data_IF_311313742545
#
_entry.id   IF_311313742545
#
_cell.length_a   1.000
_cell.length_b   1.000
_cell.length_c   1.000
_cell.angle_alpha   90.00
_cell.angle_beta   90.00
_cell.angle_gamma   90.00
#
_symmetry.space_group_name_H-M   'P 1'
#
loop_
_entity.id
_entity.type
_entity.pdbx_description
1 polymer ?
#
# COMPACT_ATOMS: atom_id res chain seq x y z
N UNK A 1 38.13 -22.90 -0.30
CA UNK A 1 38.09 -21.07 -1.18
C UNK A 1 37.74 -19.96 0.67
N UNK A 2 36.36 -20.44 0.87
CA UNK A 2 35.67 -19.57 1.85
C UNK A 2 36.25 -19.43 2.99
N UNK A 3 37.06 -20.32 3.56
CA UNK A 3 38.04 -20.26 4.88
C UNK A 3 39.37 -18.91 4.39
N UNK A 4 39.65 -19.04 3.20
CA UNK A 4 40.46 -17.56 3.06
C UNK A 4 39.83 -16.71 2.85
N UNK A 5 38.57 -16.50 2.44
CA UNK A 5 37.93 -15.38 2.00
C UNK A 5 37.53 -15.01 3.46
N UNK A 6 37.21 -15.72 4.49
CA UNK A 6 36.18 -15.59 5.84
C UNK A 6 37.73 -14.52 6.88
N UNK A 7 39.00 -15.41 6.60
CA UNK A 7 40.19 -15.03 7.25
C UNK A 7 40.68 -13.59 6.52
N UNK A 8 40.40 -13.73 5.27
CA UNK A 8 40.66 -11.92 4.59
C UNK A 8 39.76 -10.94 4.90
N UNK A 9 38.05 -11.21 5.39
CA UNK A 9 37.36 -10.36 6.12
C UNK A 9 37.56 -10.76 7.17
N UNK A 10 38.16 -10.83 8.31
CA UNK A 10 38.44 -10.73 9.22
C UNK A 10 39.76 -9.68 9.31
N UNK A 11 40.54 -9.36 8.63
CA UNK A 11 41.75 -8.99 8.61
C UNK A 11 41.47 -7.26 8.23
N UNK A 12 42.24 -6.71 9.22
CA UNK A 12 42.25 -4.60 8.98
C UNK A 12 42.38 -4.41 7.62
N UNK A 13 43.10 -4.66 6.83
CA UNK A 13 43.16 -4.99 5.35
C UNK A 13 41.55 -5.12 4.48
N UNK A 14 41.26 -5.41 4.89
CA UNK A 14 39.88 -5.65 4.58
C UNK A 14 38.90 -4.46 4.77
N UNK A 15 38.96 -4.13 6.18
CA UNK A 15 38.14 -2.93 6.90
C UNK A 15 38.93 -1.83 6.06
N UNK A 16 40.02 -1.86 5.75
CA UNK A 16 40.67 -0.15 4.76
C UNK A 16 39.94 -0.34 3.24
N UNK A 17 40.02 -2.01 2.66
CA UNK A 17 38.91 -1.96 1.42
C UNK A 17 37.90 -1.49 1.46
N UNK A 18 36.92 -1.93 2.35
CA UNK A 18 35.88 -1.79 2.83
C UNK A 18 35.75 0.00 2.92
N UNK A 19 36.13 0.56 3.48
CA UNK A 19 36.13 2.29 3.82
C UNK A 19 36.25 3.01 2.89
N UNK A 20 37.37 2.03 1.55
CA UNK A 20 37.35 3.00 0.63
C UNK A 20 36.10 2.89 -0.70
N UNK A 21 35.71 1.41 -0.45
CA UNK A 21 34.54 1.21 -1.23
C UNK A 21 33.34 2.49 -0.49
N UNK A 22 32.92 2.41 0.86
CA UNK A 22 32.09 2.83 0.96
C UNK A 22 31.94 4.93 0.48
N UNK A 23 33.27 5.34 0.31
CA UNK A 23 33.46 6.31 0.41
C UNK A 23 32.55 6.97 -1.31
N UNK A 24 32.54 6.53 -2.26
CA UNK A 24 31.66 6.97 -3.45
C UNK A 24 30.48 6.78 -3.37
N UNK A 25 29.66 5.20 -2.68
CA UNK A 25 28.68 4.92 -2.47
C UNK A 25 28.02 6.33 -1.62
N UNK A 26 28.57 6.92 -0.32
CA UNK A 26 27.71 7.87 0.07
C UNK A 26 27.74 9.12 -0.45
N UNK A 27 29.20 9.79 -0.77
CA UNK A 27 29.19 11.03 -1.69
C UNK A 27 28.57 11.00 -3.29
N UNK A 28 28.42 9.94 -3.70
CA UNK A 28 27.40 9.42 -5.08
C UNK A 28 26.00 9.34 -4.73
N UNK A 29 25.43 9.34 -3.60
CA UNK A 29 24.11 9.17 -3.45
C UNK A 29 24.00 7.69 -4.18
N UNK A 30 24.34 6.69 -4.02
CA UNK A 30 23.00 5.87 -4.06
C UNK A 30 21.77 5.62 -3.74
N UNK A 31 21.23 6.67 -3.15
CA UNK A 31 19.76 6.43 -2.47
C UNK A 31 19.10 6.16 -3.72
N UNK A 32 18.85 6.40 -4.98
CA UNK A 32 18.28 6.09 -5.77
C UNK A 32 18.16 4.53 -6.10
N UNK A 33 19.34 4.03 -5.83
CA UNK A 33 19.75 2.49 -6.17
C UNK A 33 18.35 1.71 -5.32
N UNK A 34 18.68 2.31 -4.38
CA UNK A 34 17.79 1.47 -2.83
C UNK A 34 16.25 1.87 -2.98
N UNK A 35 15.97 3.00 -3.61
CA UNK A 35 14.55 3.48 -4.19
C UNK A 35 14.11 2.70 -5.34
N UNK A 36 14.95 2.30 -6.30
CA UNK A 36 14.73 1.48 -7.41
C UNK A 36 14.37 0.64 -7.89
N UNK A 37 13.90 -0.44 -6.57
CA UNK A 37 14.12 -1.34 -6.27
C UNK A 37 12.23 -1.59 -6.88
N UNK A 38 12.11 -2.37 -7.83
CA UNK A 38 10.54 -2.74 -8.19
C UNK A 38 9.27 -2.31 -7.63
N UNK A 39 8.94 -0.80 -7.67
CA UNK A 39 8.01 -0.31 -7.15
C UNK A 39 7.09 -1.20 -8.17
N UNK A 40 6.46 -2.18 -7.26
CA UNK A 40 5.62 -3.47 -8.04
C UNK A 40 4.21 -2.06 -8.24
N UNK A 41 3.84 -1.71 -9.59
CA UNK A 41 3.01 -0.11 -9.68
C UNK A 41 2.35 -0.40 -10.75
N UNK A 42 0.94 -0.42 -10.56
CA UNK A 42 0.32 -1.04 -11.75
C UNK A 42 -0.26 0.42 -12.41
N UNK A 43 -0.66 1.51 -12.16
CA UNK A 43 -1.27 2.94 -12.00
C UNK A 43 -0.23 3.91 -11.09
N UNK A 44 0.18 4.89 -11.95
CA UNK A 44 0.54 6.01 -11.47
C UNK A 44 -0.55 7.48 -11.47
N UNK A 45 -0.93 8.06 -10.41
CA UNK A 45 -1.86 9.35 -10.38
C UNK A 45 -1.31 10.64 -10.02
N UNK A 46 -0.86 11.44 -10.54
CA UNK A 46 0.03 12.25 -10.27
C UNK A 46 1.50 11.66 -9.58
N UNK A 47 1.57 12.09 -8.05
CA UNK A 47 2.93 11.70 -7.31
C UNK A 47 2.45 10.29 -6.52
N UNK A 48 1.22 9.98 -6.47
CA UNK A 48 0.39 9.13 -5.90
C UNK A 48 0.66 7.12 -7.06
N UNK A 49 1.63 6.42 -6.43
CA UNK A 49 1.94 5.35 -6.78
C UNK A 49 0.53 4.30 -6.48
N UNK A 50 -0.01 3.92 -7.64
CA UNK A 50 -0.66 2.65 -7.01
C UNK A 50 -0.23 1.32 -7.57
N UNK A 51 -0.01 0.34 -6.37
CA UNK A 51 0.80 -1.04 -6.52
C UNK A 51 0.19 -2.20 -6.58
N UNK A 52 0.90 -2.78 -6.81
CA UNK A 52 0.02 -4.59 -7.16
C UNK A 52 -0.46 -4.68 -5.89
N UNK A 53 -0.24 -4.19 -4.58
CA UNK A 53 -0.43 -5.11 -3.34
C UNK A 53 -1.93 -4.15 -3.19
N UNK A 54 -1.82 -2.73 -3.56
CA UNK A 54 -3.30 -2.17 -3.21
C UNK A 54 -4.36 -2.90 -4.13
N UNK A 55 -3.97 -3.34 -5.37
CA UNK A 55 -4.78 -3.76 -6.17
C UNK A 55 -5.85 -4.88 -5.74
N UNK A 56 -4.40 -6.02 -5.00
CA UNK A 56 -4.78 -7.58 -4.38
C UNK A 56 -5.50 -7.12 -3.43
N UNK A 57 -5.51 -5.82 -2.49
CA UNK A 57 -6.48 -5.74 -1.21
C UNK A 57 -7.46 -4.99 -1.58
N UNK A 58 -7.76 -4.31 -2.72
CA UNK A 58 -8.88 -4.03 -3.13
C UNK A 58 -9.69 -5.03 -3.68
N UNK A 59 -8.80 -5.79 -4.73
CA UNK A 59 -10.23 -7.13 -5.21
C UNK A 59 -10.65 -8.13 -3.98
N UNK A 60 -9.61 -8.07 -2.58
CA UNK A 60 -9.96 -8.93 -1.28
C UNK A 60 -11.08 -8.28 -0.85
N UNK A 61 -10.89 -6.96 -0.55
CA UNK A 61 -11.99 -5.86 0.21
C UNK A 61 -13.67 -6.37 -0.85
N UNK A 62 -13.27 -6.19 -2.17
CA UNK A 62 -14.26 -5.77 -3.14
C UNK A 62 -15.60 -6.94 -3.06
N UNK A 63 -15.52 -7.96 -2.21
CA UNK A 63 -15.97 -9.54 -1.93
C UNK A 63 -16.25 -9.97 -3.27
N UNK A 64 -16.22 -9.80 -4.44
CA UNK A 64 -16.09 -10.36 -5.69
C UNK A 64 -15.94 -11.58 -5.69
N UNK A 65 -16.39 -12.38 -5.86
CA UNK A 65 -16.07 -14.30 -5.97
C UNK A 65 -14.59 -14.25 -6.67
N UNK A 66 -13.59 -15.43 -6.34
CA UNK A 66 -12.55 -15.62 -7.23
C UNK A 66 -12.96 -16.14 -8.27
N UNK A 67 -13.91 -16.73 -8.62
CA UNK A 67 -14.47 -17.40 -9.56
C UNK A 67 -15.48 -16.86 -11.03
N UNK A 68 -16.32 -15.96 -10.29
CA UNK A 68 -16.59 -14.74 -11.53
C UNK A 68 -15.65 -14.05 -12.28
N UNK A 69 -14.29 -13.17 -11.48
CA UNK A 69 -12.93 -12.75 -11.55
C UNK A 69 -12.57 -14.24 -13.27
N UNK A 70 -12.24 -15.53 -12.29
CA UNK A 70 -11.62 -16.92 -13.30
C UNK A 70 -11.77 -16.93 -14.53
N UNK A 71 -13.57 -16.91 -13.91
CA UNK A 71 -14.43 -16.64 -15.65
C UNK A 71 -14.36 -15.74 -16.67
N UNK A 72 -14.38 -14.53 -15.81
CA UNK A 72 -14.22 -13.44 -16.80
C UNK A 72 -12.44 -12.56 -16.95
N UNK A 73 -11.67 -13.26 -16.55
CA UNK A 73 -10.45 -12.98 -16.94
C UNK A 73 -9.97 -12.28 -18.16
N UNK A 74 -10.47 -12.98 -19.08
CA UNK A 74 -9.90 -12.35 -20.56
C UNK A 74 -11.73 -11.42 -20.98
N UNK A 75 -12.09 -11.20 -19.95
CA UNK A 75 -13.28 -10.63 -20.75
C UNK A 75 -13.27 -8.80 -19.59
N UNK A 76 -12.02 -8.60 -19.67
CA UNK A 76 -11.43 -7.13 -19.25
C UNK A 76 -12.08 -7.02 -17.58
N UNK A 77 -12.29 -8.20 -16.78
CA UNK A 77 -12.73 -7.68 -15.48
C UNK A 77 -11.66 -7.28 -14.42
N UNK A 78 -9.99 -7.39 -15.06
CA UNK A 78 -9.06 -6.69 -14.22
C UNK A 78 -8.94 -5.31 -14.57
N UNK A 79 -9.47 -4.61 -15.88
CA UNK A 79 -9.45 -3.49 -16.12
C UNK A 79 -10.44 -2.58 -15.62
N UNK A 80 -11.74 -3.20 -15.51
CA UNK A 80 -12.83 -2.90 -14.73
C UNK A 80 -12.39 -2.51 -13.44
N UNK A 81 -11.97 -3.68 -12.58
CA UNK A 81 -11.70 -3.07 -11.21
C UNK A 81 -10.20 -2.17 -10.80
N UNK A 82 -9.69 -2.26 -12.05
CA UNK A 82 -8.26 -1.48 -12.02
C UNK A 82 -9.03 0.08 -12.14
N UNK A 83 -9.72 0.37 -12.72
CA UNK A 83 -10.54 1.64 -13.04
C UNK A 83 -11.11 2.11 -12.31
N UNK A 84 -11.75 0.99 -11.14
CA UNK A 84 -12.72 1.31 -10.12
C UNK A 84 -11.97 2.01 -9.16
N UNK A 85 -10.27 1.41 -8.74
CA UNK A 85 -8.96 1.67 -7.90
C UNK A 85 -8.98 2.28 -8.27
N UNK A 86 -8.79 3.14 -9.14
CA UNK A 86 -8.26 4.11 -9.72
C UNK A 86 -9.17 5.95 -9.74
N UNK A 87 -10.37 5.38 -9.66
CA UNK A 87 -11.43 6.34 -9.36
C UNK A 87 -11.55 6.76 -8.13
N UNK A 88 -11.53 5.55 -7.51
CA UNK A 88 -11.48 5.42 -5.76
C UNK A 88 -10.34 6.51 -5.35
N UNK A 89 -9.48 5.89 -6.08
CA UNK A 89 -8.07 6.63 -5.15
C UNK A 89 -7.96 8.41 -5.70
N UNK A 90 -8.64 8.49 -7.14
CA UNK A 90 -8.66 9.96 -7.13
C UNK A 90 -9.49 10.74 -6.57
N UNK A 91 -11.02 10.16 -5.79
CA UNK A 91 -12.05 10.79 -4.78
C UNK A 91 -11.34 10.93 -3.79
N UNK A 92 -9.84 9.94 -2.97
CA UNK A 92 -9.35 10.16 -2.02
C UNK A 92 -8.14 11.40 -2.15
N UNK A 93 -7.64 11.27 -2.74
CA UNK A 93 -6.79 12.59 -3.38
C UNK A 93 -7.14 13.67 -2.86
N UNK A 94 -8.24 14.20 -3.83
CA UNK A 94 -9.16 15.12 -3.73
C UNK A 94 -9.78 15.56 -2.31
N UNK A 95 -10.21 14.61 -1.46
CA UNK A 95 -10.57 14.78 -0.49
C UNK A 95 -9.24 15.54 0.49
N UNK A 96 -8.08 14.59 0.68
CA UNK A 96 -6.85 15.30 0.95
C UNK A 96 -6.52 16.81 0.56
N UNK A 97 -6.49 16.50 -0.54
CA UNK A 97 -6.41 18.28 -1.11
C UNK A 97 -6.91 19.18 -0.46
N UNK A 98 -8.75 19.19 -0.72
CA UNK A 98 -9.22 19.92 -0.04
C UNK A 98 -9.78 20.06 1.15
N UNK A 99 -8.49 18.94 1.82
CA UNK A 99 -8.55 19.11 3.45
C UNK A 99 -10.54 18.60 4.22
N UNK A 100 -11.25 18.08 3.65
CA UNK A 100 -12.22 17.71 3.82
C UNK A 100 -11.93 16.19 5.04
N UNK A 101 -12.78 16.78 6.08
CA UNK A 101 -12.97 15.69 6.93
C UNK A 101 -14.39 15.43 7.82
N UNK A 102 -14.29 14.80 8.36
CA UNK A 102 -15.60 13.92 9.25
C UNK A 102 -15.35 14.30 10.54
N UNK A 103 -15.92 15.36 11.41
CA UNK A 103 -15.38 15.42 12.98
C UNK A 103 -16.30 14.18 14.04
N UNK A 104 -15.62 13.49 14.71
CA UNK A 104 -15.90 12.55 15.35
C UNK A 104 -16.96 12.31 15.91
N UNK A 105 -17.68 13.52 16.42
CA UNK A 105 -19.43 14.31 16.54
C UNK A 105 -20.04 13.36 15.67
N UNK A 106 -19.63 14.23 14.48
CA UNK A 106 -20.31 12.98 12.88
C UNK A 106 -20.31 12.09 13.35
N UNK A 107 -19.21 11.77 13.07
CA UNK A 107 -18.69 10.25 12.53
C UNK A 107 -19.61 9.50 13.83
N UNK A 108 -19.70 9.39 15.02
CA UNK A 108 -20.69 8.84 16.25
C UNK A 108 -21.69 9.38 16.12
N UNK A 109 -22.27 10.36 15.78
CA UNK A 109 -23.81 10.56 15.43
C UNK A 109 -24.32 9.41 14.07
N UNK A 110 -23.58 9.42 13.22
CA UNK A 110 -23.61 8.51 12.07
C UNK A 110 -23.58 7.30 12.44
N UNK A 111 -22.49 6.92 12.77
CA UNK A 111 -22.79 5.22 13.47
C UNK A 111 -23.62 4.60 14.35
N UNK A 112 -24.11 5.72 15.39
CA UNK A 112 -25.24 5.18 16.32
C UNK A 112 -26.34 4.88 15.56
N UNK A 113 -26.30 5.93 14.70
CA UNK A 113 -27.54 5.87 13.22
C UNK A 113 -28.34 4.48 12.60
N UNK A 114 -26.99 3.75 12.54
CA UNK A 114 -26.78 2.68 11.46
C UNK A 114 -27.66 1.35 12.39
N UNK A 115 -28.76 1.02 11.76
CA UNK A 115 -29.71 0.01 11.93
C UNK A 115 -28.81 -1.01 12.53
N UNK A 116 -27.30 -1.67 12.18
CA UNK A 116 -26.87 -2.72 12.07
C UNK A 116 -26.51 -2.34 13.96
N UNK A 117 -26.20 -1.44 14.34
CA UNK A 117 -25.84 -1.03 15.80
C UNK A 117 -27.23 -0.71 16.53
N UNK A 118 -28.30 -0.61 16.07
CA UNK A 118 -29.46 -0.59 16.83
C UNK A 118 -30.17 -1.54 17.18
N UNK A 119 -30.65 -1.54 18.75
CA UNK A 119 -31.89 -2.50 18.96
C UNK A 119 -33.16 -2.79 18.51
N UNK A 120 -33.80 -3.43 19.10
CA UNK A 120 -35.41 -3.97 18.39
C UNK A 120 -36.07 -2.89 18.99
N UNK A 121 -35.63 -1.52 19.92
CA UNK A 121 -36.40 0.05 19.97
C UNK A 121 -35.62 0.92 18.75
N UNK A 122 -34.90 0.77 17.59
CA UNK A 122 -34.46 1.63 17.12
C UNK A 122 -33.27 2.69 17.97
N UNK A 123 -32.63 2.21 19.43
CA UNK A 123 -31.89 2.84 19.93
C UNK A 123 -30.43 2.00 19.59
N UNK A 124 -29.38 3.12 19.91
CA UNK A 124 -27.93 2.47 19.39
C UNK A 124 -27.72 1.76 20.85
N UNK A 125 -27.13 0.31 20.55
CA UNK A 125 -26.59 -0.74 21.03
C UNK A 125 -25.15 -0.81 21.16
N UNK A 126 -24.36 -0.45 22.78
CA UNK A 126 -23.33 -0.52 22.87
C UNK A 126 -22.72 -2.81 22.55
N UNK A 127 -23.81 -2.88 23.19
CA UNK A 127 -23.74 -4.51 22.55
C UNK A 127 -23.82 -5.31 21.12
N UNK A 128 -24.04 -4.67 20.93
CA UNK A 128 -24.37 -5.01 18.96
C UNK A 128 -23.18 -4.01 17.87
N UNK A 129 -22.44 -3.15 18.72
CA UNK A 129 -21.50 -2.14 18.09
C UNK A 129 -20.18 -3.00 18.50
#
# INVERSE_FOLDING_TARGET
MLNKLRNFSKGKLAGVLVGIIIIPFVFWGMGSVFSGGSTNSIAKINNHNVSTQDFADFINNSKISPELIRENINNNILEELLTQLVSTSLIDIEIDELKIFISDEILAKKIKKQKFFQNENNIFSRTKY
#
